data_IF_982856994073
#
_entry.id   IF_982856994073
#
_cell.length_a   1.000
_cell.length_b   1.000
_cell.length_c   1.000
_cell.angle_alpha   90.00
_cell.angle_beta   90.00
_cell.angle_gamma   90.00
#
_symmetry.space_group_name_H-M   'P 1'
#
loop_
_entity.id
_entity.type
_entity.pdbx_description
1 polymer ?
#
# COMPACT_ATOMS: atom_id res chain seq x y z
N UNK A 1 18.22 -20.33 17.76
CA UNK A 1 16.83 -19.91 17.10
C UNK A 1 16.14 -18.77 17.35
N UNK A 2 17.25 -17.76 17.84
CA UNK A 2 16.51 -16.77 18.16
C UNK A 2 16.78 -15.83 17.09
N UNK A 3 18.59 -15.89 16.54
CA UNK A 3 19.34 -14.72 15.58
C UNK A 3 18.53 -15.08 14.38
N UNK A 4 18.36 -16.76 14.07
CA UNK A 4 17.42 -16.80 12.36
C UNK A 4 16.03 -16.44 12.36
N UNK A 5 15.35 -15.59 13.57
CA UNK A 5 14.35 -14.93 13.50
C UNK A 5 14.10 -13.56 12.80
N UNK A 6 15.28 -12.66 13.17
CA UNK A 6 15.69 -11.41 12.45
C UNK A 6 16.35 -11.44 11.47
N UNK A 7 17.29 -12.22 11.19
CA UNK A 7 17.65 -12.39 9.24
C UNK A 7 16.54 -12.14 8.61
N UNK A 8 15.40 -13.17 8.76
CA UNK A 8 14.34 -13.26 7.78
C UNK A 8 13.62 -11.44 7.56
N UNK A 9 13.54 -10.92 8.44
CA UNK A 9 12.68 -9.43 8.43
C UNK A 9 13.78 -8.82 7.58
N UNK A 10 15.44 -8.88 8.17
CA UNK A 10 16.29 -8.04 7.51
C UNK A 10 16.22 -8.12 6.09
N UNK A 11 16.71 -9.70 5.56
CA UNK A 11 16.45 -9.93 4.28
C UNK A 11 15.20 -9.36 3.21
N UNK A 12 13.93 -9.54 4.00
CA UNK A 12 12.54 -8.48 3.66
C UNK A 12 12.75 -7.39 3.33
N UNK A 13 13.18 -6.29 4.27
CA UNK A 13 13.51 -4.95 4.29
C UNK A 13 14.50 -4.88 3.56
N UNK A 14 15.86 -5.05 3.63
CA UNK A 14 16.80 -4.61 2.23
C UNK A 14 16.28 -5.21 1.03
N UNK A 15 15.81 -6.13 0.91
CA UNK A 15 15.21 -6.55 -0.71
C UNK A 15 13.86 -5.19 -1.22
N UNK A 16 13.40 -5.16 -0.35
CA UNK A 16 12.15 -3.85 -0.95
C UNK A 16 12.77 -2.86 -0.82
N UNK A 17 14.18 -2.45 0.20
CA UNK A 17 14.47 -0.78 -0.19
C UNK A 17 15.17 -0.67 -1.32
N UNK A 18 16.37 -1.70 -1.96
CA UNK A 18 16.54 -1.76 -2.87
C UNK A 18 15.60 -2.25 -4.53
N UNK A 19 14.71 -2.64 -4.46
CA UNK A 19 14.26 -2.96 -5.43
C UNK A 19 12.63 -1.99 -5.40
N UNK A 20 12.63 -1.80 -4.34
CA UNK A 20 11.42 -0.67 -4.07
C UNK A 20 11.38 0.78 -3.63
N UNK A 21 12.33 1.10 -3.04
CA UNK A 21 12.38 2.23 -2.48
C UNK A 21 13.17 3.23 -3.32
N UNK A 22 15.02 2.20 -3.66
CA UNK A 22 15.96 3.08 -4.06
C UNK A 22 15.68 3.61 -5.64
N UNK A 23 14.68 2.77 -6.30
CA UNK A 23 14.83 3.23 -8.00
C UNK A 23 13.67 4.48 -7.97
N UNK A 24 12.52 4.39 -7.28
CA UNK A 24 11.76 5.39 -7.31
C UNK A 24 11.86 7.29 -7.78
N UNK A 25 12.78 7.46 -7.79
CA UNK A 25 13.59 9.05 -8.04
C UNK A 25 14.28 8.51 -9.72
N UNK A 26 14.84 7.56 -9.92
CA UNK A 26 15.54 7.01 -11.10
C UNK A 26 14.70 7.06 -12.41
N UNK A 27 13.61 7.34 -12.58
CA UNK A 27 13.33 7.57 -14.01
C UNK A 27 12.43 8.85 -13.73
N UNK A 28 11.61 8.87 -14.91
CA UNK A 28 10.92 10.29 -14.80
C UNK A 28 9.40 9.69 -15.18
N UNK A 29 8.40 10.36 -14.74
CA UNK A 29 7.03 10.03 -14.92
C UNK A 29 6.67 9.75 -15.91
N UNK A 30 5.93 8.75 -15.98
CA UNK A 30 5.07 8.20 -16.95
C UNK A 30 4.20 7.96 -17.69
N UNK A 31 3.46 8.74 -19.49
CA UNK A 31 2.20 9.34 -18.77
C UNK A 31 1.12 8.15 -19.85
N UNK A 32 0.01 8.20 -19.61
CA UNK A 32 -0.77 9.89 -18.73
C UNK A 32 -0.75 9.36 -17.35
N UNK A 33 -0.75 8.69 -17.14
CA UNK A 33 -1.30 7.90 -15.69
C UNK A 33 -0.68 8.63 -14.79
N UNK A 34 1.11 8.42 -14.75
CA UNK A 34 1.85 8.88 -13.48
C UNK A 34 1.57 10.56 -13.44
N UNK A 35 1.51 11.17 -14.37
CA UNK A 35 1.67 12.76 -14.50
C UNK A 35 0.06 13.32 -14.34
N UNK A 36 -0.81 12.60 -14.70
CA UNK A 36 -2.23 13.40 -14.28
C UNK A 36 -2.39 13.02 -12.87
N UNK A 37 -2.20 11.44 -12.01
CA UNK A 37 -2.23 11.59 -10.49
C UNK A 37 -1.46 12.31 -9.97
N UNK A 38 -0.02 12.85 -10.47
CA UNK A 38 0.64 13.82 -9.79
C UNK A 38 -0.12 15.59 -9.63
N UNK A 39 -0.76 15.72 -11.05
CA UNK A 39 -1.11 16.46 -11.34
C UNK A 39 -2.30 16.85 -10.23
N UNK A 40 -3.36 15.93 -10.10
CA UNK A 40 -4.43 15.83 -9.29
C UNK A 40 -4.19 16.03 -7.96
N UNK A 41 -3.09 15.70 -7.87
CA UNK A 41 -2.56 15.71 -6.31
C UNK A 41 -2.03 17.17 -5.92
N UNK A 42 -1.43 17.60 -6.83
CA UNK A 42 -0.49 18.80 -7.02
C UNK A 42 -1.99 19.72 -6.90
N UNK A 43 -2.63 20.03 -7.50
CA UNK A 43 -4.01 20.84 -7.52
C UNK A 43 -4.24 21.12 -6.30
N UNK A 44 -5.20 19.53 -5.61
CA UNK A 44 -5.69 19.79 -4.28
C UNK A 44 -4.91 20.43 -3.28
N UNK A 45 -3.67 19.88 -3.23
CA UNK A 45 -3.04 20.36 -2.53
C UNK A 45 -2.43 22.20 -2.29
N UNK A 46 -2.81 22.66 -3.69
CA UNK A 46 -2.67 24.20 -4.45
C UNK A 46 -4.16 24.87 -3.41
N UNK A 47 -4.79 24.45 -3.98
CA UNK A 47 -6.81 24.71 -3.46
C UNK A 47 -6.68 24.70 -2.06
N UNK A 48 -6.02 23.92 -1.41
CA UNK A 48 -6.52 23.10 0.34
C UNK A 48 -7.98 22.35 0.29
N UNK A 49 -8.22 22.01 -1.01
CA UNK A 49 -9.32 21.07 -1.09
C UNK A 49 -9.18 19.60 -1.08
N UNK A 50 -8.87 18.76 0.49
CA UNK A 50 -9.05 17.43 -0.10
C UNK A 50 -10.04 16.24 -0.34
N UNK A 51 -11.26 17.22 -0.68
CA UNK A 51 -12.43 16.48 -1.21
C UNK A 51 -12.67 16.05 -2.52
N UNK A 52 -12.87 17.83 -3.49
CA UNK A 52 -13.06 17.41 -4.84
C UNK A 52 -11.48 17.74 -5.42
N UNK A 53 -11.39 16.37 -6.21
CA UNK A 53 -9.94 16.62 -7.29
C UNK A 53 -10.25 17.27 -8.32
N UNK A 54 -9.11 17.58 -8.74
CA UNK A 54 -9.33 18.87 -9.95
C UNK A 54 -8.02 18.32 -10.85
N UNK A 55 -8.11 18.22 -12.14
CA UNK A 55 -7.62 18.28 -13.06
C UNK A 55 -7.69 19.59 -14.09
N UNK A 56 -6.57 20.43 -14.36
CA UNK A 56 -5.92 21.24 -15.51
C UNK A 56 -7.43 22.17 -14.90
N UNK A 57 -7.84 22.49 -13.67
CA UNK A 57 -8.62 23.28 -13.10
C UNK A 57 -10.33 22.95 -13.14
N UNK A 58 -10.85 21.82 -13.94
CA UNK A 58 -11.54 21.04 -14.27
C UNK A 58 -12.13 19.76 -13.09
N UNK A 59 -13.19 19.94 -12.57
CA UNK A 59 -13.43 19.07 -11.51
C UNK A 59 -13.21 17.45 -12.08
N UNK A 60 -12.72 16.56 -11.26
CA UNK A 60 -12.07 15.35 -11.74
C UNK A 60 -12.80 13.78 -11.01
N UNK A 61 -13.72 13.32 -10.96
CA UNK A 61 -14.30 11.87 -10.21
C UNK A 61 -14.63 10.85 -10.99
N UNK A 62 -13.33 10.36 -11.66
CA UNK A 62 -13.13 9.21 -12.57
C UNK A 62 -12.73 8.07 -11.52
N UNK A 63 -11.68 8.26 -10.11
CA UNK A 63 -11.72 7.45 -9.08
C UNK A 63 -11.88 8.18 -8.00
N UNK A 64 -12.14 6.95 -6.90
CA UNK A 64 -12.43 7.41 -5.34
C UNK A 64 -11.16 8.19 -5.21
N UNK A 65 -11.59 10.01 -4.24
CA UNK A 65 -10.91 10.48 -3.62
C UNK A 65 -9.57 9.86 -2.60
N UNK A 66 -10.29 9.40 -1.57
CA UNK A 66 -9.80 8.30 -0.97
C UNK A 66 -8.00 7.84 -1.15
N UNK A 67 -7.78 7.36 -2.68
CA UNK A 67 -6.93 7.21 -3.64
C UNK A 67 -5.68 8.09 -3.88
N UNK A 68 -6.37 9.54 -3.95
CA UNK A 68 -5.04 10.76 -3.84
C UNK A 68 -4.80 11.32 -2.56
N UNK A 69 -5.54 10.91 -1.46
CA UNK A 69 -5.04 11.03 -0.09
C UNK A 69 -3.36 10.90 0.33
N UNK A 70 -3.27 9.54 -0.46
CA UNK A 70 -2.05 8.88 -0.34
C UNK A 70 -0.85 9.55 -0.98
N UNK A 71 -0.86 10.39 -2.04
CA UNK A 71 -0.41 10.99 -3.28
C UNK A 71 -0.54 12.73 -2.59
N UNK A 72 -1.29 13.26 -2.04
CA UNK A 72 -1.23 14.36 -1.08
C UNK A 72 -0.56 14.31 -0.20
N UNK A 73 -0.27 13.38 0.91
CA UNK A 73 0.07 13.05 2.14
C UNK A 73 2.01 13.26 1.62
N UNK A 74 2.19 12.21 0.31
CA UNK A 74 3.52 12.38 0.26
C UNK A 74 4.02 12.93 -0.52
N UNK A 75 2.95 14.33 -1.21
CA UNK A 75 3.49 15.25 -1.89
C UNK A 75 3.57 16.41 -0.90
N UNK A 76 2.78 16.54 0.01
CA UNK A 76 3.39 17.62 1.24
C UNK A 76 4.10 17.32 2.17
N UNK A 77 4.88 15.77 2.15
CA UNK A 77 5.80 15.78 2.79
C UNK A 77 7.49 15.47 2.56
N UNK A 78 7.33 15.15 1.04
CA UNK A 78 8.58 15.15 0.42
C UNK A 78 8.66 16.09 -0.55
N UNK A 79 7.31 16.92 -1.00
CA UNK A 79 7.70 18.19 -2.02
C UNK A 79 7.22 17.33 -3.51
N UNK A 80 7.51 17.97 -4.75
CA UNK A 80 6.80 17.70 -5.94
C UNK A 80 7.88 17.08 -6.54
N UNK A 81 8.16 15.66 -6.07
CA UNK A 81 9.03 15.24 -7.05
C UNK A 81 8.49 13.76 -7.20
N UNK A 82 9.26 13.03 -8.19
CA UNK A 82 8.96 11.76 -8.69
C UNK A 82 9.11 10.71 -7.61
N UNK A 83 9.65 10.58 -6.53
CA UNK A 83 9.83 10.11 -5.23
C UNK A 83 8.19 10.04 -4.65
N UNK A 84 7.56 11.26 -4.17
CA UNK A 84 6.79 11.66 -3.96
C UNK A 84 5.38 11.07 -4.54
N UNK A 85 5.38 11.29 -5.53
CA UNK A 85 4.31 10.75 -6.52
C UNK A 85 4.00 9.38 -6.78
N UNK A 86 5.23 8.56 -6.27
CA UNK A 86 4.99 6.95 -6.68
C UNK A 86 5.47 6.37 -4.77
N UNK A 87 5.51 7.44 -3.99
CA UNK A 87 5.27 6.87 -2.90
C UNK A 87 4.32 6.06 -2.01
N UNK A 88 3.14 6.47 -2.43
CA UNK A 88 1.49 6.30 -1.99
C UNK A 88 1.84 4.61 -2.52
N UNK A 89 2.02 4.59 -3.53
CA UNK A 89 1.63 3.04 -4.24
C UNK A 89 2.72 1.97 -3.67
N UNK A 90 4.03 2.35 -3.40
CA UNK A 90 5.13 1.54 -2.93
C UNK A 90 4.84 1.44 -1.21
N UNK A 91 4.27 1.93 -0.75
CA UNK A 91 4.20 2.16 0.66
C UNK A 91 2.64 1.16 0.75
N UNK A 92 1.73 1.50 -0.10
CA UNK A 92 0.60 0.21 0.07
C UNK A 92 1.40 -1.20 -0.54
N UNK A 93 2.18 -1.20 -1.18
CA UNK A 93 2.61 -2.48 -1.68
C UNK A 93 3.33 -3.08 -0.56
N UNK A 94 4.24 -2.23 0.16
CA UNK A 94 5.05 -2.60 1.46
C UNK A 94 4.29 -3.01 2.31
N UNK A 95 2.57 -2.22 2.71
CA UNK A 95 1.92 -2.83 3.87
C UNK A 95 1.74 -3.97 3.06
N UNK A 96 0.85 -4.38 1.96
CA UNK A 96 0.35 -5.82 1.61
C UNK A 96 1.44 -6.91 1.96
N UNK A 97 2.44 -6.48 1.69
CA UNK A 97 3.63 -7.95 1.60
C UNK A 97 3.74 -8.02 3.39
N UNK A 98 3.60 -6.68 3.73
CA UNK A 98 3.62 -7.33 5.55
C UNK A 98 2.57 -8.01 6.15
N UNK A 99 1.17 -7.94 5.30
CA UNK A 99 -0.58 -8.09 5.67
C UNK A 99 -0.15 -9.61 5.06
N UNK A 100 0.42 -10.45 4.40
CA UNK A 100 0.93 -11.09 3.39
C UNK A 100 1.79 -12.30 4.24
N UNK A 101 2.59 -11.69 4.94
CA UNK A 101 3.61 -12.28 6.09
C UNK A 101 2.55 -12.40 7.19
N UNK A 102 2.11 -11.48 8.05
CA UNK A 102 0.95 -11.72 8.98
C UNK A 102 -0.12 -13.02 8.98
N UNK A 103 -0.66 -12.91 7.62
CA UNK A 103 -1.51 -13.80 7.71
C UNK A 103 -0.98 -15.51 7.43
N UNK A 104 0.47 -15.33 6.69
CA UNK A 104 1.26 -16.78 6.53
C UNK A 104 2.05 -17.14 8.27
N UNK A 105 2.02 -16.19 8.94
CA UNK A 105 2.46 -16.13 10.29
C UNK A 105 1.26 -16.73 11.03
N UNK A 106 0.16 -16.18 10.79
CA UNK A 106 -1.04 -16.49 11.67
C UNK A 106 -1.48 -17.87 11.34
N UNK A 107 -0.80 -18.72 9.74
CA UNK A 107 -1.30 -19.86 9.62
C UNK A 107 -0.72 -21.00 9.74
N UNK A 108 0.53 -20.55 9.29
CA UNK A 108 1.66 -21.13 9.68
C UNK A 108 2.43 -21.25 10.82
N UNK A 109 2.57 -20.59 11.65
CA UNK A 109 3.54 -20.15 12.98
C UNK A 109 5.05 -20.46 12.56
N UNK A 110 5.91 -20.42 11.14
CA UNK A 110 7.11 -20.49 11.19
C UNK A 110 7.31 -18.86 10.28
N UNK A 111 8.22 -18.55 10.61
CA UNK A 111 8.48 -17.24 10.24
C UNK A 111 9.52 -16.83 8.90
N UNK A 112 10.25 -18.70 8.45
CA UNK A 112 11.01 -18.05 6.90
C UNK A 112 9.77 -18.59 6.56
N UNK A 113 8.95 -19.43 6.36
CA UNK A 113 7.21 -19.57 5.37
C UNK A 113 6.92 -18.54 5.43
N UNK A 114 6.72 -17.69 6.38
CA UNK A 114 5.61 -16.29 6.38
C UNK A 114 7.20 -15.25 5.45
N UNK A 115 7.97 -15.66 5.77
CA UNK A 115 9.47 -14.19 4.60
C UNK A 115 9.15 -14.82 2.99
N UNK A 116 9.07 -16.55 2.49
CA UNK A 116 8.94 -16.43 1.37
C UNK A 116 8.05 -16.15 0.91
N UNK A 117 6.67 -16.00 1.59
CA UNK A 117 5.19 -16.11 1.18
C UNK A 117 5.43 -14.51 0.85
N UNK A 118 6.24 -13.74 1.75
CA UNK A 118 6.24 -12.37 1.34
C UNK A 118 7.04 -11.78 0.39
N UNK A 119 8.29 -12.57 0.36
CA UNK A 119 9.14 -12.71 -0.88
C UNK A 119 8.53 -12.72 -2.36
N UNK A 120 7.95 -14.04 -2.67
CA UNK A 120 7.10 -14.36 -3.68
C UNK A 120 6.45 -12.96 -4.33
N UNK A 121 5.42 -12.60 -3.29
CA UNK A 121 4.63 -11.39 -3.04
C UNK A 121 5.31 -10.03 -3.86
N UNK A 122 6.59 -9.98 -3.50
CA UNK A 122 7.28 -8.81 -3.61
C UNK A 122 7.96 -9.23 -5.20
N UNK A 123 8.32 -10.41 -5.55
CA UNK A 123 9.28 -10.82 -6.76
C UNK A 123 8.16 -11.32 -7.84
N UNK A 124 6.93 -11.28 -7.43
CA UNK A 124 5.86 -11.03 -9.30
C UNK A 124 5.71 -9.75 -9.75
N UNK A 125 6.09 -10.09 -11.12
CA UNK A 125 6.12 -9.10 -12.25
C UNK A 125 5.16 -7.96 -12.13
N UNK A 126 4.12 -8.61 -12.12
CA UNK A 126 2.59 -7.18 -11.64
C UNK A 126 2.76 -6.69 -10.70
N UNK A 127 3.16 -7.38 -9.37
CA UNK A 127 3.21 -6.82 -7.73
C UNK A 127 4.83 -5.18 -8.05
N UNK A 128 5.58 -6.10 -8.53
CA UNK A 128 6.85 -4.94 -9.04
C UNK A 128 5.80 -3.71 -10.01
N UNK A 129 5.55 -4.28 -11.40
CA UNK A 129 5.17 -3.15 -11.97
C UNK A 129 4.27 -2.11 -11.57
N UNK A 130 3.26 -2.48 -10.58
CA UNK A 130 2.21 -1.85 -10.41
C UNK A 130 2.62 -1.09 -8.71
N UNK A 131 3.45 -1.87 -8.11
CA UNK A 131 3.88 -1.56 -7.07
C UNK A 131 4.50 -0.18 -6.79
N UNK A 132 5.34 -0.14 -8.04
CA UNK A 132 6.19 0.97 -8.48
C UNK A 132 5.89 2.46 -9.12
N UNK A 133 4.65 2.19 -9.68
CA UNK A 133 3.68 2.91 -10.96
C UNK A 133 2.90 4.17 -10.04
N UNK A 134 2.73 5.09 -10.08
CA UNK A 134 1.78 5.89 -9.87
C UNK A 134 0.25 5.45 -9.77
N UNK A 135 -0.26 4.17 -9.53
CA UNK A 135 -1.49 4.16 -9.62
C UNK A 135 -2.63 3.79 -8.99
N UNK A 136 -3.88 3.89 -8.25
CA UNK A 136 -4.75 3.18 -6.98
C UNK A 136 -4.69 1.80 -7.24
N UNK A 137 -4.19 1.25 -7.36
CA UNK A 137 -4.86 -0.79 -7.63
C UNK A 137 -3.59 -0.84 -6.13
N UNK A 138 -2.32 -0.41 -6.19
CA UNK A 138 -1.54 -1.24 -4.80
C UNK A 138 -2.25 -0.68 -3.43
N UNK A 139 -3.35 0.46 -3.61
CA UNK A 139 -4.07 0.66 -2.50
C UNK A 139 -5.44 0.23 -2.13
N UNK A 140 -5.70 -0.42 -3.05
CA UNK A 140 -6.97 -1.21 -3.34
C UNK A 140 -6.70 -2.38 -2.72
N UNK A 141 -5.48 -2.66 -3.20
CA UNK A 141 -4.33 -4.18 -3.21
C UNK A 141 -4.50 -3.79 -1.32
N UNK A 142 -4.10 -3.53 -0.87
CA UNK A 142 -3.75 -3.10 0.49
C UNK A 142 -5.06 -3.42 1.39
N UNK A 143 -6.28 -2.39 0.90
CA UNK A 143 -7.34 -2.74 1.32
C UNK A 143 -7.86 -4.16 1.29
N UNK A 144 -7.85 -4.85 0.55
CA UNK A 144 -8.43 -6.35 0.47
C UNK A 144 -7.34 -7.11 1.26
N UNK A 145 -6.30 -7.35 0.69
CA UNK A 145 -5.57 -7.50 1.94
C UNK A 145 -5.79 -7.33 3.30
N UNK A 146 -5.99 -6.41 3.46
CA UNK A 146 -6.38 -6.22 4.77
C UNK A 146 -7.84 -6.70 5.79
N UNK A 147 -8.73 -6.66 4.40
CA UNK A 147 -10.01 -7.48 4.84
C UNK A 147 -9.95 -8.78 5.11
N UNK A 148 -8.87 -9.93 4.21
CA UNK A 148 -9.30 -11.40 3.80
C UNK A 148 -8.16 -11.04 5.23
N UNK A 149 -7.21 -10.60 6.00
CA UNK A 149 -6.52 -10.73 7.17
C UNK A 149 -7.75 -10.56 8.55
N UNK A 150 -8.53 -9.55 8.31
CA UNK A 150 -9.53 -9.45 9.38
C UNK A 150 -10.56 -10.20 9.38
N UNK A 151 -10.68 -10.30 8.35
CA UNK A 151 -11.92 -11.91 8.65
C UNK A 151 -10.91 -13.17 8.63
N UNK A 152 -10.07 -13.53 8.62
CA UNK A 152 -9.35 -15.06 9.30
C UNK A 152 -9.23 -14.60 10.46
N UNK A 153 -8.75 -13.48 11.32
CA UNK A 153 -8.67 -13.34 12.86
C UNK A 153 -10.52 -13.10 13.36
N UNK A 154 -11.37 -12.92 12.45
CA UNK A 154 -12.43 -13.11 13.16
C UNK A 154 -13.15 -14.79 13.26
N UNK A 155 -12.41 -15.62 12.28
CA UNK A 155 -12.50 -17.50 12.24
C UNK A 155 -11.93 -17.53 13.14
N UNK A 156 -10.69 -16.82 13.59
CA UNK A 156 -9.64 -17.53 14.85
C UNK A 156 -10.01 -17.14 16.55
N UNK A 157 -10.94 -15.91 16.45
CA UNK A 157 -11.11 -15.31 17.58
C UNK A 157 -11.97 -16.20 18.20
N UNK A 158 -11.95 -16.75 19.77
CA UNK A 158 -12.58 -16.88 20.98
C UNK A 158 -13.55 -16.26 21.64
N UNK A 159 -12.50 -15.09 21.93
CA UNK A 159 -13.13 -13.84 23.01
C UNK A 159 -14.33 -13.69 21.83
N UNK A 160 -15.62 -12.61 23.00
CA UNK A 160 -16.36 -11.51 22.26
C UNK A 160 -15.84 -10.55 21.58
N UNK A 161 -15.05 -9.86 22.64
CA UNK A 161 -13.68 -8.78 22.50
C UNK A 161 -12.78 -9.13 21.00
N UNK A 162 -12.23 -9.96 20.95
CA UNK A 162 -11.29 -10.51 19.43
C UNK A 162 -12.30 -10.53 18.51
N UNK A 163 -13.38 -11.14 18.55
CA UNK A 163 -14.42 -10.87 17.43
C UNK A 163 -14.89 -9.94 16.74
N UNK A 164 -15.27 -9.15 17.74
CA UNK A 164 -15.84 -7.48 17.60
C UNK A 164 -14.74 -6.47 17.29
N UNK A 165 -13.61 -6.66 17.51
CA UNK A 165 -12.11 -6.14 17.52
C UNK A 165 -12.28 -6.47 15.28
N UNK A 166 -11.81 -7.74 15.60
CA UNK A 166 -11.53 -8.23 13.84
C UNK A 166 -12.52 -7.42 12.49
N UNK A 167 -13.89 -7.79 13.86
CA UNK A 167 -15.05 -7.46 12.76
C UNK A 167 -14.77 -5.88 12.43
N UNK A 168 -14.81 -5.14 13.37
CA UNK A 168 -14.80 -3.60 13.16
C UNK A 168 -13.53 -3.33 12.26
N UNK A 169 -12.75 -4.00 11.93
CA UNK A 169 -11.28 -4.00 11.20
C UNK A 169 -11.80 -4.32 9.97
N UNK A 170 -12.75 -4.91 9.68
CA UNK A 170 -13.12 -6.07 8.57
C UNK A 170 -13.84 -4.72 7.84
N UNK A 171 -15.03 -4.17 8.50
CA UNK A 171 -15.51 -3.03 8.63
C UNK A 171 -14.74 -2.04 7.57
N UNK A 172 -13.99 -1.57 8.77
CA UNK A 172 -12.88 -0.36 8.50
C UNK A 172 -12.30 -0.50 6.99
N UNK A 173 -11.73 -1.74 6.26
CA UNK A 173 -10.94 -2.35 5.55
C UNK A 173 -11.87 -2.38 4.30
N UNK A 174 -13.28 -3.42 4.28
CA UNK A 174 -14.45 -2.73 3.15
C UNK A 174 -14.87 -1.46 2.69
N UNK A 175 -15.16 -0.57 4.22
CA UNK A 175 -15.26 0.63 3.56
C UNK A 175 -14.32 1.40 2.93
N UNK A 176 -13.36 1.57 2.44
CA UNK A 176 -12.20 1.84 2.04
C UNK A 176 -11.90 1.59 0.88
N UNK A 177 -12.46 0.41 0.17
CA UNK A 177 -12.49 -0.55 -1.56
C UNK A 177 -13.80 0.38 -2.15
N UNK A 178 -14.88 0.66 -1.37
CA UNK A 178 -15.98 1.66 -2.08
C UNK A 178 -15.77 2.77 -2.23
#
# INVERSE_FOLDING_TARGET
MKALKGSWAIVLAVFFALVYLIPLNGRLLWQPDETRYAEISREMLQRGDWVVPHLLGLRYFEKPVAGYWFNNISQWLFGENNFAVRFGSVFSTGMTALLVFALAMLMWRNARRASLAALMFLSMVLVFSIGTYSVLDPMISLWLAAAMVSYYLTLKATSVKGKLGAYALLGLACGKIG
#
